data_IF_739096096222
#
_entry.id   IF_739096096222
#
_cell.length_a   1.000
_cell.length_b   1.000
_cell.length_c   1.000
_cell.angle_alpha   90.00
_cell.angle_beta   90.00
_cell.angle_gamma   90.00
#
_symmetry.space_group_name_H-M   'P 1'
#
loop_
_entity.id
_entity.type
_entity.pdbx_description
1 polymer ?
#
# COMPACT_ATOMS: atom_id res chain seq x y z
N UNK A 1 -1.74 6.38 17.29
CA UNK A 1 -0.39 7.10 18.25
C UNK A 1 0.52 5.49 18.74
N UNK A 2 1.37 5.48 17.02
CA UNK A 2 2.34 4.42 17.33
C UNK A 2 3.41 4.96 18.27
N UNK A 3 3.73 6.00 18.49
CA UNK A 3 5.11 6.56 19.38
C UNK A 3 4.71 5.96 20.83
N UNK A 4 3.94 4.91 21.23
CA UNK A 4 3.76 4.35 22.64
C UNK A 4 3.98 2.50 22.62
N UNK A 5 4.53 2.03 21.41
CA UNK A 5 4.79 1.09 21.36
C UNK A 5 6.17 0.84 22.54
N UNK A 6 6.47 0.12 23.55
CA UNK A 6 7.10 -0.17 25.03
C UNK A 6 8.39 -1.35 24.31
N UNK A 7 9.34 -1.48 24.83
CA UNK A 7 10.55 -2.46 24.84
C UNK A 7 10.02 -3.63 24.32
N UNK A 8 8.37 -3.94 23.82
CA UNK A 8 8.35 -5.54 23.40
C UNK A 8 8.21 -5.09 21.83
N UNK A 9 8.32 -4.01 21.12
CA UNK A 9 8.20 -3.99 19.92
C UNK A 9 8.56 -5.31 19.08
N UNK A 10 7.99 -5.65 17.88
CA UNK A 10 8.26 -7.17 17.16
C UNK A 10 9.22 -6.09 15.82
N UNK A 11 9.32 -4.86 15.87
CA UNK A 11 9.98 -4.16 14.76
C UNK A 11 11.15 -3.20 15.88
N UNK A 12 12.48 -3.43 14.89
CA UNK A 12 13.76 -3.08 15.12
C UNK A 12 13.36 -1.44 14.75
N UNK A 13 13.06 -1.16 14.00
CA UNK A 13 12.79 0.06 13.48
C UNK A 13 11.71 0.77 12.90
N UNK A 14 11.24 1.97 13.22
CA UNK A 14 10.18 2.55 12.76
C UNK A 14 10.25 4.25 12.07
N UNK A 15 10.09 3.68 10.91
CA UNK A 15 10.51 5.29 10.12
C UNK A 15 9.69 6.57 10.60
N UNK A 16 10.29 7.84 10.18
CA UNK A 16 9.64 8.66 10.16
C UNK A 16 9.39 9.10 9.17
N UNK A 17 8.11 9.97 8.53
CA UNK A 17 7.86 10.58 7.49
C UNK A 17 8.63 11.27 6.68
N UNK A 18 8.98 11.10 5.47
CA UNK A 18 10.34 11.45 4.43
C UNK A 18 11.56 11.41 5.43
N UNK A 19 11.53 10.22 6.15
CA UNK A 19 13.24 9.75 6.40
C UNK A 19 14.03 9.47 5.38
N UNK A 20 15.44 9.73 5.62
CA UNK A 20 16.46 8.82 4.69
C UNK A 20 17.32 8.22 5.86
N UNK A 21 17.38 7.34 4.90
CA UNK A 21 18.62 5.97 5.17
C UNK A 21 19.05 5.23 3.85
N UNK A 22 20.09 4.32 4.38
CA UNK A 22 21.01 4.09 3.48
C UNK A 22 20.81 2.26 3.44
N UNK A 23 20.76 1.85 2.24
CA UNK A 23 20.82 0.40 2.05
C UNK A 23 22.42 0.32 1.06
N UNK A 24 23.62 -0.14 2.05
CA UNK A 24 24.88 -0.21 1.30
C UNK A 24 25.58 1.22 1.45
N UNK A 25 25.73 1.44 0.15
CA UNK A 25 25.97 2.78 -0.05
C UNK A 25 25.03 3.47 -0.82
N UNK A 26 23.48 3.02 -1.01
CA UNK A 26 22.32 3.65 -1.83
C UNK A 26 21.43 4.31 -1.28
N UNK A 27 21.32 5.48 -1.27
CA UNK A 27 20.81 6.89 -0.67
C UNK A 27 19.32 6.25 -0.97
N UNK A 28 18.70 6.41 0.31
CA UNK A 28 16.92 5.55 -0.08
C UNK A 28 16.10 7.03 1.34
N UNK A 29 14.87 6.87 0.47
CA UNK A 29 13.93 7.60 1.83
C UNK A 29 12.59 7.04 1.76
N UNK A 30 11.59 7.25 2.54
CA UNK A 30 10.29 6.88 2.16
C UNK A 30 9.30 8.19 2.28
N UNK A 31 8.16 7.88 1.35
CA UNK A 31 7.09 9.37 1.21
C UNK A 31 6.06 8.32 1.59
N UNK A 32 5.13 9.14 2.16
CA UNK A 32 3.73 8.82 3.25
C UNK A 32 3.19 8.44 1.98
N UNK A 33 2.15 7.25 1.54
CA UNK A 33 1.32 7.16 0.35
C UNK A 33 -0.20 6.74 1.23
N UNK A 34 -0.68 7.09 2.29
CA UNK A 34 -2.08 6.87 2.75
C UNK A 34 -2.75 7.08 1.44
N UNK A 35 -4.03 5.64 1.67
CA UNK A 35 -5.15 5.79 1.27
C UNK A 35 -5.45 4.33 1.30
N UNK A 36 -4.77 3.22 0.91
CA UNK A 36 -5.63 1.57 1.01
C UNK A 36 -5.30 1.43 2.26
N UNK A 37 -4.12 2.04 3.29
CA UNK A 37 -4.44 1.88 4.56
C UNK A 37 -3.55 3.11 5.05
N UNK A 38 -3.98 3.91 6.19
CA UNK A 38 -3.43 4.92 6.81
C UNK A 38 -1.86 4.50 6.99
N UNK A 39 -1.23 3.64 7.22
CA UNK A 39 0.24 3.53 7.23
C UNK A 39 0.74 3.27 5.94
N UNK A 40 0.17 3.19 5.11
CA UNK A 40 1.58 2.92 3.19
C UNK A 40 2.30 3.82 3.20
N UNK A 41 3.26 3.71 3.21
CA UNK A 41 4.54 3.89 2.45
C UNK A 41 5.32 3.28 1.27
N UNK A 42 5.88 4.45 0.79
CA UNK A 42 6.30 4.42 -0.72
C UNK A 42 7.97 4.35 -0.47
N UNK A 43 9.30 3.63 -1.15
CA UNK A 43 10.17 3.60 -0.66
C UNK A 43 11.30 4.03 -1.98
N UNK A 44 11.53 4.89 -2.03
CA UNK A 44 12.48 5.32 -2.83
C UNK A 44 14.48 4.87 -2.88
N UNK A 45 14.68 4.36 -3.44
CA UNK A 45 15.62 3.34 -3.36
C UNK A 45 16.43 3.74 -4.58
N UNK A 46 17.87 4.70 -4.52
CA UNK A 46 18.40 4.86 -5.76
C UNK A 46 17.20 5.55 -7.40
N UNK A 47 17.55 4.74 -8.03
CA UNK A 47 16.47 5.07 -9.13
C UNK A 47 15.40 4.54 -9.47
N UNK A 48 14.77 4.04 -8.15
CA UNK A 48 13.36 3.18 -7.96
C UNK A 48 13.01 3.61 -7.18
N UNK A 49 11.38 3.76 -7.18
CA UNK A 49 10.34 3.77 -6.19
C UNK A 49 9.39 2.09 -6.48
N UNK A 50 9.41 2.00 -5.36
CA UNK A 50 8.72 0.65 -4.46
C UNK A 50 7.29 1.24 -3.99
N UNK A 51 6.38 1.10 -4.25
CA UNK A 51 4.71 1.77 -4.05
C UNK A 51 3.95 1.14 -3.21
N UNK A 52 4.21 -0.38 -3.04
CA UNK A 52 3.27 -1.20 -2.03
C UNK A 52 2.39 -0.89 -2.86
N UNK A 53 0.71 -1.20 -1.77
CA UNK A 53 -0.64 -1.23 -2.39
C UNK A 53 -0.92 0.17 -2.46
N UNK A 54 -0.68 0.94 -3.55
CA UNK A 54 -0.64 1.99 -3.61
C UNK A 54 -1.17 2.18 -5.20
N UNK A 55 -0.21 2.06 -6.36
CA UNK A 55 -0.43 1.81 -7.12
C UNK A 55 -0.14 0.64 -8.22
N UNK A 56 -0.80 0.15 -9.18
CA UNK A 56 -0.64 -1.45 -10.05
C UNK A 56 -0.39 -0.80 -11.02
N UNK A 57 0.06 -2.39 -11.95
CA UNK A 57 0.11 -2.12 -13.32
C UNK A 57 -1.05 -0.78 -14.15
N UNK A 58 -0.38 0.10 -15.14
CA UNK A 58 -1.40 1.16 -15.34
C UNK A 58 -3.10 0.23 -16.32
N UNK A 59 -2.84 -0.91 -16.29
CA UNK A 59 -4.25 -1.52 -17.22
C UNK A 59 -4.67 -1.59 -16.25
N UNK A 60 -4.19 -1.69 -14.94
CA UNK A 60 -5.12 -2.59 -13.71
C UNK A 60 -5.33 -1.32 -12.59
N UNK A 61 -4.61 -0.11 -12.78
CA UNK A 61 -5.09 1.16 -11.72
C UNK A 61 -4.45 1.14 -10.47
N UNK A 62 -5.34 1.29 -9.60
CA UNK A 62 -5.16 1.34 -8.20
C UNK A 62 -5.68 0.77 -7.40
N UNK A 63 -4.96 0.44 -6.04
CA UNK A 63 -5.56 -0.59 -4.87
C UNK A 63 -6.77 0.24 -4.63
N UNK A 64 -7.86 -0.78 -3.89
CA UNK A 64 -8.44 -0.53 -3.02
C UNK A 64 -8.98 0.76 -1.80
N UNK A 65 -9.36 1.35 -1.61
CA UNK A 65 -9.46 2.07 -0.50
C UNK A 65 -10.92 2.19 0.33
N UNK A 66 -11.06 0.94 1.01
CA UNK A 66 -12.34 0.58 1.49
C UNK A 66 -12.13 -0.48 3.09
N UNK A 67 -10.77 -0.29 3.05
CA UNK A 67 -9.84 -0.46 4.43
C UNK A 67 -10.55 -0.13 5.45
N UNK A 68 -10.79 -0.41 7.01
CA UNK A 68 -10.81 0.54 7.80
C UNK A 68 -9.67 2.07 7.92
N UNK A 69 -10.24 3.12 7.68
CA UNK A 69 -9.60 4.58 7.57
C UNK A 69 -8.58 4.13 6.37
N UNK A 70 -9.09 3.66 5.46
CA UNK A 70 -8.80 4.05 3.76
C UNK A 70 -9.51 4.85 3.43
N UNK A 71 -8.89 5.81 2.68
CA UNK A 71 -9.50 6.34 2.20
C UNK A 71 -9.23 7.23 0.45
N UNK A 72 -9.94 7.45 -0.33
CA UNK A 72 -9.65 7.51 -2.42
C UNK A 72 -9.15 8.92 -2.30
N UNK A 73 -9.62 9.80 -1.33
CA UNK A 73 -8.83 11.38 -1.32
C UNK A 73 -7.67 11.31 -1.04
N UNK A 74 -7.32 10.76 0.19
CA UNK A 74 -5.65 10.08 0.74
C UNK A 74 -5.00 9.53 -0.78
N UNK A 75 -5.59 8.27 -1.11
CA UNK A 75 -4.71 7.77 -1.94
C UNK A 75 -4.37 8.65 -3.36
N UNK A 76 -5.49 9.36 -4.01
CA UNK A 76 -5.09 10.49 -5.13
C UNK A 76 -3.64 11.46 -4.96
N UNK A 77 -4.36 11.94 -3.53
CA UNK A 77 -2.86 13.12 -2.94
C UNK A 77 -1.86 12.22 -2.81
N UNK A 78 -1.91 11.16 -2.80
CA UNK A 78 -0.87 10.22 -2.44
C UNK A 78 0.35 9.94 -3.84
N UNK A 79 -0.87 9.67 -4.83
CA UNK A 79 -0.17 9.18 -6.16
C UNK A 79 0.23 10.29 -6.75
N UNK A 80 0.00 11.78 -6.67
CA UNK A 80 0.12 13.02 -6.83
C UNK A 80 1.55 13.35 -6.47
N UNK A 81 1.77 12.84 -5.24
CA UNK A 81 2.99 13.09 -4.57
C UNK A 81 4.06 12.41 -5.27
N UNK A 82 3.68 10.86 -5.96
CA UNK A 82 4.75 10.09 -6.18
C UNK A 82 4.90 10.44 -8.05
N UNK A 83 4.10 10.99 -8.30
CA UNK A 83 3.75 11.73 -9.77
C UNK A 83 4.96 13.17 -9.48
N UNK A 84 5.26 13.44 -8.57
CA UNK A 84 6.82 14.60 -8.65
C UNK A 84 7.84 13.91 -8.83
N UNK A 85 8.18 13.01 -8.90
CA UNK A 85 9.29 11.86 -9.05
C UNK A 85 9.85 11.84 -10.21
N UNK A 86 11.16 11.79 -11.05
CA UNK A 86 11.10 11.94 -12.33
C UNK A 86 10.61 10.99 -13.06
N UNK A 87 10.51 11.52 -14.43
CA UNK A 87 9.48 10.81 -15.09
C UNK A 87 9.93 9.24 -15.67
N UNK A 88 11.26 9.29 -15.89
CA UNK A 88 12.10 7.98 -15.88
C UNK A 88 12.55 7.09 -15.17
N UNK A 89 11.86 7.56 -13.61
CA UNK A 89 12.26 6.65 -12.47
C UNK A 89 11.23 5.32 -12.99
N UNK A 90 12.12 4.44 -12.46
CA UNK A 90 11.68 2.74 -12.55
C UNK A 90 10.40 2.47 -11.04
N UNK A 91 9.24 2.32 -11.55
CA UNK A 91 8.41 1.94 -10.39
C UNK A 91 8.15 0.81 -10.02
N UNK A 92 8.30 -0.25 -8.99
CA UNK A 92 8.07 -1.40 -8.66
C UNK A 92 6.67 -1.76 -7.99
N UNK A 93 5.90 -2.31 -8.95
CA UNK A 93 4.60 -2.63 -8.05
C UNK A 93 4.59 -4.02 -7.00
N UNK A 94 3.88 -4.22 -5.94
CA UNK A 94 3.80 -5.19 -5.12
C UNK A 94 3.04 -6.55 -5.45
N UNK A 95 1.93 -6.47 -6.59
CA UNK A 95 0.97 -7.27 -7.22
C UNK A 95 0.98 -6.83 -8.83
N UNK A 96 0.09 -7.64 -9.13
CA UNK A 96 -0.20 -7.69 -10.72
C UNK A 96 -1.27 -8.49 -10.80
N UNK A 97 -2.24 -8.33 -11.36
CA UNK A 97 -3.57 -9.27 -11.02
C UNK A 97 -3.79 -9.54 -12.85
N UNK A 98 -3.01 -9.50 -13.72
CA UNK A 98 -3.03 -10.09 -14.81
C UNK A 98 -4.28 -9.16 -15.85
N UNK A 99 -4.64 -8.41 -15.86
CA UNK A 99 -6.01 -7.48 -16.92
C UNK A 99 -6.49 -8.48 -18.05
N UNK A 100 -7.49 -8.95 -18.45
CA UNK A 100 -7.57 -9.90 -19.65
C UNK A 100 -7.28 -9.09 -21.02
N UNK A 101 -6.14 -10.11 -21.51
CA UNK A 101 -5.69 -9.39 -22.68
C UNK A 101 -4.16 -9.19 -22.36
N UNK A 102 -3.53 -9.56 -21.51
CA UNK A 102 -2.37 -9.79 -21.02
C UNK A 102 -2.21 -10.84 -20.16
N UNK A 103 -1.11 -11.76 -20.85
CA UNK A 103 -0.92 -13.35 -20.45
C UNK A 103 0.31 -13.13 -19.46
N UNK A 104 1.33 -12.20 -19.17
CA UNK A 104 2.08 -12.40 -18.86
C UNK A 104 2.20 -11.43 -16.93
N UNK A 105 2.97 -11.87 -16.41
CA UNK A 105 2.99 -11.10 -14.90
C UNK A 105 4.05 -9.71 -15.07
N UNK A 106 3.72 -8.77 -14.40
CA UNK A 106 4.67 -7.64 -14.93
C UNK A 106 4.76 -6.63 -13.69
N UNK A 107 5.70 -6.47 -13.28
CA UNK A 107 5.83 -5.71 -11.50
C UNK A 107 6.55 -4.36 -11.65
N UNK A 108 7.19 -4.14 -13.07
CA UNK A 108 7.90 -2.66 -12.74
C UNK A 108 7.30 -1.84 -14.63
N UNK A 109 7.22 -0.50 -13.75
CA UNK A 109 6.68 0.28 -15.22
C UNK A 109 8.00 1.67 -14.40
N UNK A 110 7.04 2.43 -15.39
CA UNK A 110 8.16 3.85 -14.59
C UNK A 110 6.79 5.61 -15.05
N UNK A 111 7.17 6.40 -13.99
CA UNK A 111 6.42 7.34 -13.64
C UNK A 111 5.40 8.11 -14.86
N UNK A 112 6.70 8.16 -15.78
CA UNK A 112 5.60 8.63 -17.17
C UNK A 112 4.78 7.67 -17.48
N UNK A 113 4.67 6.60 -17.58
CA UNK A 113 3.67 5.35 -18.03
C UNK A 113 2.77 5.63 -17.49
N UNK A 114 3.03 5.50 -16.15
CA UNK A 114 1.87 5.81 -15.09
C UNK A 114 0.99 7.23 -15.16
N UNK A 115 1.31 8.36 -15.39
CA UNK A 115 0.86 9.31 -15.70
C UNK A 115 0.60 9.37 -16.73
N UNK A 116 0.81 8.89 -17.97
CA UNK A 116 0.39 9.28 -19.49
C UNK A 116 -0.80 7.80 -19.53
N UNK A 117 -0.74 6.90 -18.98
CA UNK A 117 -1.74 5.73 -19.42
C UNK A 117 -2.83 5.08 -17.83
N UNK A 118 -2.28 5.19 -16.54
CA UNK A 118 -3.02 4.47 -15.51
C UNK A 118 -4.35 4.83 -15.87
N UNK A 119 -5.31 3.69 -16.03
CA UNK A 119 -6.57 3.67 -16.09
C UNK A 119 -7.30 4.21 -14.96
N UNK A 120 -6.74 4.48 -13.90
CA UNK A 120 -8.15 5.43 -13.12
C UNK A 120 -7.05 6.57 -12.15
N UNK A 121 -5.82 6.64 -13.04
CA UNK A 121 -4.87 7.70 -12.07
C UNK A 121 -3.94 8.81 -12.86
N UNK A 122 -4.47 8.57 -14.60
CA UNK A 122 -3.82 9.35 -15.57
C UNK A 122 -3.85 11.10 -15.30
N UNK A 123 -2.99 11.71 -16.04
CA UNK A 123 -3.18 13.04 -15.83
C UNK A 123 -4.57 13.86 -16.04
N UNK A 124 -5.37 13.14 -16.68
CA UNK A 124 -6.97 13.90 -17.08
C UNK A 124 -7.91 13.69 -16.29
N UNK A 125 -6.96 12.35 -15.23
CA UNK A 125 -8.64 12.15 -14.20
C UNK A 125 -8.53 13.05 -13.08
N UNK A 126 -9.54 14.03 -12.82
CA UNK A 126 -9.48 14.99 -11.75
C UNK A 126 -10.28 13.91 -10.41
N UNK A 127 -9.52 14.89 -9.11
CA UNK A 127 -9.52 14.09 -8.07
C UNK A 127 -11.17 13.42 -7.88
N UNK A 128 -11.92 14.15 -7.82
CA UNK A 128 -13.64 14.29 -7.87
C UNK A 128 -14.12 12.63 -8.61
N UNK A 129 -13.67 12.88 -10.00
CA UNK A 129 -13.73 12.05 -10.87
C UNK A 129 -12.67 10.26 -10.00
N UNK A 130 -11.93 10.56 -9.49
CA UNK A 130 -11.37 9.45 -9.04
C UNK A 130 -12.15 8.67 -8.03
N UNK A 131 -12.42 9.96 -6.90
CA UNK A 131 -13.16 9.12 -5.48
C UNK A 131 -14.25 8.58 -6.05
N UNK A 132 -15.17 9.02 -6.80
CA UNK A 132 -16.63 8.54 -7.67
C UNK A 132 -16.35 7.13 -7.78
N UNK A 133 -15.22 7.02 -8.23
CA UNK A 133 -15.07 5.69 -9.45
C UNK A 133 -14.36 4.60 -8.25
N UNK A 134 -13.47 5.23 -7.39
CA UNK A 134 -13.23 4.20 -6.61
C UNK A 134 -14.21 3.50 -5.39
N UNK A 135 -15.03 4.27 -4.86
CA UNK A 135 -15.85 4.39 -4.09
C UNK A 135 -16.58 3.47 -4.03
N UNK A 136 -17.35 3.49 -5.99
CA UNK A 136 -18.29 3.32 -6.63
C UNK A 136 -17.57 1.10 -7.20
N UNK A 137 -16.46 1.37 -6.95
CA UNK A 137 -15.81 -0.15 -7.25
C UNK A 137 -15.78 -1.03 -6.27
N UNK A 138 -15.06 0.25 -5.09
CA UNK A 138 -14.89 -0.50 -3.82
C UNK A 138 -16.06 -1.41 -3.58
N UNK A 139 -17.25 -0.27 -3.32
CA UNK A 139 -18.33 -0.97 -3.27
C UNK A 139 -19.44 -2.50 -3.48
N UNK A 140 -18.49 -3.33 -4.53
CA UNK A 140 -18.81 -4.27 -5.14
C UNK A 140 -17.67 -5.42 -4.70
N UNK A 141 -16.99 -5.40 -3.71
CA UNK A 141 -15.62 -5.89 -3.52
C UNK A 141 -16.06 -6.24 -2.30
N UNK A 142 -16.11 -7.73 -1.91
CA UNK A 142 -15.56 -8.23 -0.73
C UNK A 142 -14.59 -8.56 -0.53
N UNK A 143 -14.54 -8.56 1.28
CA UNK A 143 -13.67 -8.68 1.86
C UNK A 143 -12.70 -9.71 1.89
N UNK A 144 -11.20 -9.47 1.85
CA UNK A 144 -10.55 -10.20 1.68
C UNK A 144 -10.77 -11.50 2.80
N UNK A 145 -10.63 -12.61 2.21
CA UNK A 145 -10.50 -13.96 3.25
C UNK A 145 -9.46 -13.97 4.32
N UNK A 146 -8.50 -13.18 4.01
CA UNK A 146 -7.32 -13.48 5.05
C UNK A 146 -6.95 -11.82 5.97
N UNK A 147 -7.71 -10.99 5.57
CA UNK A 147 -7.79 -9.54 6.49
C UNK A 147 -7.54 -9.77 8.03
N UNK A 148 -8.58 -10.60 8.42
CA UNK A 148 -8.67 -11.35 9.95
C UNK A 148 -6.92 -11.86 10.93
N UNK A 149 -6.65 -12.63 10.06
CA UNK A 149 -5.66 -13.26 10.40
C UNK A 149 -4.46 -12.29 10.09
N UNK A 150 -4.00 -11.78 8.96
CA UNK A 150 -3.06 -11.40 8.39
C UNK A 150 -2.66 -10.08 8.91
N UNK A 151 -4.05 -9.13 9.82
CA UNK A 151 -3.65 -7.64 10.35
C UNK A 151 -3.28 -8.32 11.65
N UNK A 152 -3.46 -9.59 12.42
CA UNK A 152 -2.84 -9.94 13.22
C UNK A 152 -1.52 -10.39 13.47
N UNK A 153 -1.52 -11.16 12.51
CA UNK A 153 0.30 -11.92 12.45
C UNK A 153 1.05 -10.21 11.75
N UNK A 154 0.72 -9.60 10.60
CA UNK A 154 1.53 -8.09 10.40
C UNK A 154 1.98 -7.31 11.86
N UNK A 155 0.62 -6.68 12.87
CA UNK A 155 0.81 -6.09 14.29
C UNK A 155 1.85 -6.50 14.78
N UNK A 156 1.87 -8.16 14.76
CA UNK A 156 2.85 -8.76 15.76
C UNK A 156 4.06 -8.71 14.85
N UNK A 157 4.82 -8.11 14.20
CA UNK A 157 5.42 -8.29 13.34
C UNK A 157 6.32 -9.57 12.44
N UNK A 158 5.03 -10.32 11.97
CA UNK A 158 5.02 -11.64 11.34
C UNK A 158 5.02 -12.76 12.03
N UNK A 159 5.14 -12.53 14.10
CA UNK A 159 4.70 -13.67 15.06
C UNK A 159 3.42 -14.18 14.98
N UNK A 160 3.23 -15.64 15.66
CA UNK A 160 2.30 -15.61 16.11
C UNK A 160 1.65 -15.21 17.10
N UNK A 161 0.51 -15.57 17.53
CA UNK A 161 0.20 -15.06 19.15
C UNK A 161 0.85 -15.70 20.31
N UNK A 162 0.82 -15.65 21.47
CA UNK A 162 1.80 -16.26 22.47
C UNK A 162 0.48 -17.24 22.59
N UNK A 163 1.11 -18.67 22.95
CA UNK A 163 -0.14 -19.49 23.28
C UNK A 163 -0.72 -19.15 24.49
N UNK A 164 -2.17 -19.91 24.73
CA UNK A 164 -2.79 -19.60 26.06
C UNK A 164 -2.48 -20.84 26.63
N UNK A 165 -3.39 -21.10 27.74
CA UNK A 165 -3.19 -21.76 29.38
C UNK A 165 -3.21 -23.19 28.51
N UNK A 166 -4.05 -23.78 27.46
CA UNK A 166 -3.76 -25.34 27.14
C UNK A 166 -2.50 -25.39 25.70
N UNK A 167 -2.08 -24.40 25.95
CA UNK A 167 -0.85 -24.36 25.07
C UNK A 167 -1.10 -24.38 23.49
N UNK A 168 -2.33 -24.25 23.36
CA UNK A 168 -2.80 -23.53 21.45
C UNK A 168 -2.52 -22.22 21.59
N UNK A 169 -2.18 -22.12 20.18
CA UNK A 169 -2.14 -20.26 19.54
C UNK A 169 -3.89 -20.20 19.06
N UNK A 170 -4.23 -18.86 19.09
CA UNK A 170 -5.61 -18.56 18.28
C UNK A 170 -5.08 -17.42 18.08
N UNK A 171 -6.23 -17.16 16.55
CA UNK A 171 -6.42 -15.45 16.26
C UNK A 171 -7.79 -15.65 16.81
N UNK A 172 -7.80 -14.00 17.02
CA UNK A 172 -9.45 -13.50 17.55
C UNK A 172 -9.86 -13.34 16.56
N UNK A 173 -11.38 -13.44 16.95
CA UNK A 173 -12.51 -12.87 15.63
C UNK A 173 -13.36 -11.83 16.26
N UNK A 174 -12.87 -10.58 16.48
CA UNK A 174 -14.37 -9.35 17.09
C UNK A 174 -15.62 -9.77 16.64
N UNK A 175 -16.32 -10.05 17.45
CA UNK A 175 -17.93 -10.05 17.68
C UNK A 175 -18.26 -8.69 17.20
N UNK A 176 -19.44 -8.33 16.82
CA UNK A 176 -20.72 -7.11 16.58
C UNK A 176 -19.19 -6.08 16.52
N UNK A 177 -18.09 -5.92 15.54
CA UNK A 177 -17.33 -5.00 15.71
C UNK A 177 -17.05 -4.26 13.60
N UNK A 178 -18.37 -5.52 12.66
CA UNK A 178 -18.11 -4.89 11.52
C UNK A 178 -19.56 -4.75 11.35
#
# INVERSE_FOLDING_TARGET
>A
DFKKFNENQPFDYLFEDYEHFKIGEIEAYNIPTPGHTPACLSYVIGDAVFVGDTLFMPDYGSARCDFPKGSAAALYDSVQKLYTLPDDMRMFLCHDYKPEGRDEYICQTDIKTQKQSNIHLNRRVSKESFIKMRQERDATLAMPKLILPSIQINMNGGNFPEPQANGIRYLKIPFNYF
#
